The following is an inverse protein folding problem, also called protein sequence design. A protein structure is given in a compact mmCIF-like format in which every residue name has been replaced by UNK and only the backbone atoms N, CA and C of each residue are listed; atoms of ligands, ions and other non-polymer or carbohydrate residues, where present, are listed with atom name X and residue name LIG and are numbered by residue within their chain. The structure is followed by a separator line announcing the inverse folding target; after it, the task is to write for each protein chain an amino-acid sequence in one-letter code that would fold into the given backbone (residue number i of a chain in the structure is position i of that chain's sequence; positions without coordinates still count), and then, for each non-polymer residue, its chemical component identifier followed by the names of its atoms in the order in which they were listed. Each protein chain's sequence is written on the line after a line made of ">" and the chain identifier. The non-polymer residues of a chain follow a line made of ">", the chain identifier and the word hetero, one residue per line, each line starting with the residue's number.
data_IF_680704133087
#
_entry.id   IF_680704133087
#
_cell.length_a   1.000
_cell.length_b   1.000
_cell.length_c   1.000
_cell.angle_alpha   90.00
_cell.angle_beta   90.00
_cell.angle_gamma   90.00
#
_symmetry.space_group_name_H-M   'P 1'
#
loop_
_entity.id
_entity.type
_entity.pdbx_description
1 polymer ?
#
# COMPACT_ATOMS: atom_id res chain seq x y z
N UNK A 1 2.31 -42.02 -33.62
CA UNK A 1 1.57 -43.38 -33.79
C UNK A 1 1.24 -43.76 -32.03
N UNK A 2 0.03 -44.40 -31.84
CA UNK A 2 0.03 -45.34 -30.98
C UNK A 2 0.04 -44.61 -29.68
N UNK A 3 -0.56 -44.95 -29.00
CA UNK A 3 -2.23 -45.13 -28.20
C UNK A 3 -2.36 -45.60 -26.74
N UNK A 4 -3.46 -44.73 -26.26
CA UNK A 4 -4.24 -45.35 -24.96
C UNK A 4 -3.24 -45.62 -23.58
N UNK A 5 -4.15 -45.51 -22.42
CA UNK A 5 -5.19 -46.05 -22.01
C UNK A 5 -5.89 -45.18 -20.58
N UNK A 6 -7.56 -45.13 -20.42
CA UNK A 6 -8.07 -44.37 -19.39
C UNK A 6 -8.04 -44.79 -18.57
N UNK A 7 -8.55 -44.27 -16.94
CA UNK A 7 -8.84 -44.71 -16.06
C UNK A 7 -9.75 -43.79 -15.15
N UNK A 8 -10.90 -43.54 -15.66
CA UNK A 8 -11.85 -42.96 -14.96
C UNK A 8 -12.17 -43.03 -13.49
N UNK A 9 -12.18 -42.37 -12.60
CA UNK A 9 -12.63 -43.00 -10.89
C UNK A 9 -13.48 -41.77 -10.30
N UNK A 10 -14.85 -41.34 -10.95
CA UNK A 10 -15.83 -40.71 -9.90
C UNK A 10 -16.18 -41.40 -9.00
N UNK A 11 -16.19 -40.28 -7.96
CA UNK A 11 -16.72 -41.16 -6.87
C UNK A 11 -17.81 -39.82 -6.50
N UNK A 12 -18.96 -40.40 -6.15
CA UNK A 12 -20.21 -39.12 -6.07
C UNK A 12 -20.46 -39.88 -4.33
N UNK A 13 -21.41 -39.31 -3.99
CA UNK A 13 -22.59 -40.10 -2.99
C UNK A 13 -21.65 -39.96 -1.36
N UNK A 14 -22.61 -39.17 -0.28
CA UNK A 14 -23.44 -38.93 0.39
C UNK A 14 -23.99 -37.96 1.07
N UNK A 15 -25.68 -37.36 0.45
CA UNK A 15 -25.98 -36.50 2.11
C UNK A 15 -25.89 -37.01 3.23
N UNK A 16 -26.30 -36.42 4.47
CA UNK A 16 -27.09 -36.14 5.75
C UNK A 16 -27.74 -35.58 6.63
N UNK A 17 -28.59 -35.37 6.31
CA UNK A 17 -29.43 -34.21 7.46
C UNK A 17 -30.00 -35.38 8.55
N UNK A 18 -29.93 -34.20 9.60
CA UNK A 18 -30.84 -34.53 10.81
C UNK A 18 -30.87 -33.32 11.51
N UNK A 19 -31.61 -32.19 12.37
CA UNK A 19 -32.97 -32.57 12.47
C UNK A 19 -32.51 -32.23 14.24
N UNK A 20 -32.74 -31.18 15.01
CA UNK A 20 -33.96 -30.67 15.83
C UNK A 20 -34.13 -31.46 17.24
N UNK A 21 -35.25 -30.98 18.72
CA UNK A 21 -35.02 -29.46 19.02
C UNK A 21 -35.40 -29.28 20.29
N UNK A 22 -35.92 -28.16 20.64
CA UNK A 22 -36.70 -27.97 22.41
C UNK A 22 -35.90 -27.88 23.05
N UNK A 23 -36.42 -26.84 24.48
CA UNK A 23 -37.59 -26.35 24.80
C UNK A 23 -36.98 -25.03 25.68
N UNK A 24 -37.88 -23.54 25.43
CA UNK A 24 -39.19 -23.36 26.28
C UNK A 24 -39.11 -22.91 28.07
N UNK A 25 -39.33 -22.13 27.72
CA UNK A 25 -40.10 -21.16 29.44
C UNK A 25 -40.70 -19.66 29.00
N UNK A 26 -42.05 -19.79 28.16
CA UNK A 26 -42.85 -19.24 28.78
C UNK A 26 -42.74 -17.53 30.08
N UNK A 27 -43.05 -16.60 29.31
CA UNK A 27 -44.09 -15.32 30.04
C UNK A 27 -45.08 -15.88 31.27
N UNK A 28 -45.67 -15.17 32.27
CA UNK A 28 -46.31 -13.53 31.82
C UNK A 28 -46.16 -12.69 32.87
N UNK A 29 -46.75 -11.42 32.19
CA UNK A 29 -47.49 -10.33 32.51
C UNK A 29 -46.99 -9.61 34.37
N UNK A 30 -47.39 -8.31 34.56
CA UNK A 30 -48.51 -7.71 34.28
C UNK A 30 -48.28 -6.09 34.56
N UNK A 31 -49.19 -5.18 33.60
CA UNK A 31 -49.62 -3.89 34.16
C UNK A 31 -50.01 -2.92 34.89
N UNK A 32 -49.53 -1.63 34.90
CA UNK A 32 -50.84 -1.19 35.13
C UNK A 32 -50.01 0.78 36.16
N UNK A 33 -50.33 1.63 35.10
CA UNK A 33 -50.75 2.92 35.20
C UNK A 33 -50.78 3.33 36.51
N UNK A 34 -50.74 4.72 36.84
CA UNK A 34 -50.97 6.10 36.98
C UNK A 34 -50.91 6.59 38.88
N UNK A 35 -50.07 7.38 38.99
CA UNK A 35 -50.37 8.84 39.86
C UNK A 35 -50.80 9.02 40.90
N UNK A 36 -50.48 10.45 41.32
CA UNK A 36 -51.04 10.66 42.58
C UNK A 36 -49.58 10.88 43.25
N UNK A 37 -48.72 12.04 44.20
CA UNK A 37 -49.21 13.09 44.33
C UNK A 37 -48.69 14.86 43.72
N UNK A 38 -49.34 15.58 43.44
CA UNK A 38 -48.91 17.37 43.53
C UNK A 38 -48.73 17.82 45.38
N UNK A 39 -48.03 18.32 45.34
CA UNK A 39 -48.32 19.52 46.27
C UNK A 39 -46.96 20.10 46.84
N UNK A 40 -46.22 20.58 46.51
CA UNK A 40 -45.24 21.71 47.25
C UNK A 40 -45.28 22.90 46.84
N UNK A 41 -46.20 23.86 45.97
CA UNK A 41 -46.07 25.05 45.67
C UNK A 41 -47.17 25.83 46.83
N UNK A 42 -46.15 26.56 47.72
CA UNK A 42 -46.09 27.72 48.39
C UNK A 42 -45.36 28.52 49.30
N UNK A 43 -44.65 29.81 48.31
CA UNK A 43 -44.41 31.38 49.35
C UNK A 43 -42.87 30.97 49.90
N UNK A 44 -42.11 31.53 49.27
CA UNK A 44 -41.41 33.02 49.73
C UNK A 44 -41.28 33.57 48.33
N UNK A 45 -41.39 34.78 48.09
CA UNK A 45 -41.22 35.83 47.46
C UNK A 45 -40.14 36.91 47.85
N UNK A 46 -38.96 36.10 47.24
CA UNK A 46 -37.71 37.05 47.62
C UNK A 46 -37.63 37.87 46.45
N UNK A 47 -36.75 39.27 46.69
CA UNK A 47 -37.18 40.21 46.10
C UNK A 47 -36.45 40.56 44.68
N UNK A 48 -37.09 41.36 43.67
CA UNK A 48 -36.36 41.87 41.95
C UNK A 48 -34.70 42.17 42.20
N UNK A 49 -33.96 41.08 41.58
CA UNK A 49 -32.66 41.28 41.63
C UNK A 49 -32.39 42.17 40.61
N UNK A 50 -31.59 43.42 40.28
CA UNK A 50 -31.21 43.89 39.57
C UNK A 50 -30.39 43.43 38.18
N UNK A 51 -30.35 44.38 37.02
CA UNK A 51 -29.63 44.18 36.11
C UNK A 51 -28.58 43.32 35.91
N UNK A 52 -28.09 42.55 36.71
CA UNK A 52 -26.62 41.95 36.43
C UNK A 52 -26.53 41.73 34.98
N UNK A 53 -25.71 42.29 34.46
CA UNK A 53 -24.52 42.72 32.61
C UNK A 53 -24.38 41.25 32.89
N UNK A 54 -24.78 40.35 31.79
CA UNK A 54 -24.37 39.13 31.27
C UNK A 54 -23.11 39.33 30.74
N UNK A 55 -22.05 38.96 31.37
CA UNK A 55 -20.86 38.62 30.96
C UNK A 55 -20.85 37.93 29.46
N UNK A 56 -19.79 38.21 28.29
CA UNK A 56 -20.10 37.03 27.00
C UNK A 56 -19.75 35.41 27.62
N UNK A 57 -20.73 34.62 27.69
CA UNK A 57 -20.46 33.12 27.88
C UNK A 57 -19.11 32.92 27.02
N UNK A 58 -18.14 32.44 27.75
CA UNK A 58 -17.00 32.15 26.76
C UNK A 58 -17.07 30.92 26.03
N UNK A 59 -16.98 30.98 24.36
CA UNK A 59 -17.42 29.11 23.86
C UNK A 59 -15.80 28.51 23.86
N UNK A 60 -16.80 27.54 24.80
CA UNK A 60 -15.36 26.69 25.13
C UNK A 60 -15.04 25.61 23.85
N UNK A 61 -14.00 26.00 23.12
CA UNK A 61 -13.73 25.38 22.27
C UNK A 61 -12.97 23.94 22.11
N UNK A 62 -13.95 23.28 21.61
CA UNK A 62 -13.24 21.74 21.67
C UNK A 62 -12.07 21.34 21.44
N UNK A 63 -11.07 20.86 22.90
CA UNK A 63 -9.71 20.24 22.64
C UNK A 63 -10.45 19.23 22.40
N UNK A 64 -9.83 18.92 21.07
CA UNK A 64 -9.95 17.30 20.32
C UNK A 64 -8.46 16.55 20.56
N UNK A 65 -8.75 15.56 21.54
CA UNK A 65 -7.57 15.20 21.06
C UNK A 65 -6.69 14.16 19.44
N UNK A 66 -5.53 14.90 19.86
CA UNK A 66 -4.68 14.60 18.18
C UNK A 66 -4.77 12.80 17.81
N UNK A 67 -4.91 12.69 16.53
CA UNK A 67 -5.37 11.63 15.77
C UNK A 67 -4.01 11.01 15.49
N UNK A 68 -3.72 9.36 16.17
CA UNK A 68 -2.31 8.48 16.16
C UNK A 68 -2.60 7.25 16.02
N UNK A 69 -2.05 6.42 15.48
CA UNK A 69 -1.91 5.00 14.93
C UNK A 69 -0.88 4.70 15.68
N UNK A 70 -1.07 3.00 15.96
CA UNK A 70 -0.08 2.17 16.30
C UNK A 70 -0.63 0.92 15.81
N UNK A 71 0.50 0.60 15.95
CA UNK A 71 0.55 -1.07 15.71
C UNK A 71 1.10 -2.20 16.25
N UNK A 72 1.01 -3.25 16.08
CA UNK A 72 1.17 -4.78 16.80
C UNK A 72 2.11 -5.31 16.19
N UNK A 73 2.46 -5.28 14.74
CA UNK A 73 3.41 -6.05 13.51
C UNK A 73 4.10 -4.95 13.09
N UNK A 74 5.11 -5.31 12.72
CA UNK A 74 6.28 -4.42 11.85
C UNK A 74 5.42 -3.50 10.34
N UNK A 75 4.69 -2.99 10.33
CA UNK A 75 4.23 -2.53 9.12
C UNK A 75 5.22 -1.49 7.96
N UNK A 76 4.45 -1.84 7.31
CA UNK A 76 5.59 -1.56 5.93
C UNK A 76 4.55 0.00 5.76
N UNK A 77 5.47 1.19 5.76
CA UNK A 77 5.13 2.42 5.31
C UNK A 77 5.60 2.95 3.81
N UNK A 78 4.77 2.84 3.14
CA UNK A 78 4.67 3.18 1.57
C UNK A 78 4.59 4.60 0.60
N UNK A 79 4.75 4.52 -0.18
CA UNK A 79 4.32 5.79 -1.37
C UNK A 79 3.11 6.20 -1.50
N UNK A 80 2.53 4.91 -1.52
CA UNK A 80 0.94 5.01 -1.79
C UNK A 80 -0.04 3.47 -1.56
N UNK A 81 -1.14 3.51 -1.78
CA UNK A 81 -1.72 2.29 -1.63
C UNK A 81 -1.40 0.84 -1.77
N UNK A 82 -0.92 0.02 -1.07
CA UNK A 82 -0.58 -1.07 -1.76
C UNK A 82 0.43 -1.75 -2.28
N UNK A 83 1.25 -2.83 -2.14
CA UNK A 83 2.11 -3.62 -2.35
C UNK A 83 3.09 -2.80 -3.88
N UNK A 84 2.51 -2.27 -4.78
CA UNK A 84 3.18 -2.11 -5.95
C UNK A 84 3.76 -0.91 -5.44
N UNK A 85 3.35 -0.25 -4.71
CA UNK A 85 4.01 1.07 -4.13
C UNK A 85 5.33 1.09 -3.31
N UNK A 86 6.06 1.50 -3.46
CA UNK A 86 7.49 1.46 -2.54
C UNK A 86 7.77 1.71 -1.36
N UNK A 87 8.23 0.95 -0.27
CA UNK A 87 8.56 1.01 0.76
C UNK A 87 9.39 2.33 1.20
N UNK A 88 8.97 3.15 1.63
CA UNK A 88 10.10 4.08 2.53
C UNK A 88 10.57 4.02 3.66
N UNK A 89 9.68 3.18 4.47
CA UNK A 89 10.71 2.51 5.99
C UNK A 89 9.18 1.71 6.52
N UNK A 90 9.61 1.12 7.47
CA UNK A 90 8.58 0.22 8.70
C UNK A 90 8.40 0.81 9.59
N UNK A 91 7.56 0.75 10.21
CA UNK A 91 7.29 1.29 11.55
C UNK A 91 6.92 0.00 12.47
N UNK A 92 7.97 0.44 14.04
CA UNK A 92 7.98 -1.10 14.85
C UNK A 92 6.96 -1.22 15.21
N UNK A 93 6.54 -2.72 16.01
CA UNK A 93 5.38 -2.55 16.67
C UNK A 93 5.89 -1.51 18.40
N UNK A 94 4.62 -1.07 18.89
CA UNK A 94 4.71 -0.44 19.63
C UNK A 94 5.21 1.22 19.23
N UNK A 95 5.38 1.85 18.25
CA UNK A 95 5.78 3.30 17.15
C UNK A 95 3.97 3.71 17.15
N UNK A 96 3.91 4.92 17.79
CA UNK A 96 2.92 5.79 17.78
C UNK A 96 3.30 6.81 17.04
N UNK A 97 2.45 6.97 16.05
CA UNK A 97 3.17 8.02 14.14
C UNK A 97 1.80 8.51 14.24
N UNK A 98 1.80 9.97 13.75
CA UNK A 98 0.39 10.95 13.45
C UNK A 98 -0.38 10.60 12.50
N UNK A 99 -1.29 10.25 12.88
CA UNK A 99 -2.44 10.33 11.82
C UNK A 99 -2.29 11.72 10.64
N UNK A 100 -2.41 11.90 9.74
CA UNK A 100 -2.17 13.08 9.09
C UNK A 100 -3.64 13.44 7.53
N UNK A 101 -4.15 11.73 7.08
CA UNK A 101 -4.83 11.38 6.30
C UNK A 101 -5.70 10.18 6.35
N UNK A 102 -6.58 10.00 5.66
CA UNK A 102 -7.56 8.60 5.44
C UNK A 102 -8.14 8.57 4.06
N UNK A 103 -7.61 7.26 3.29
CA UNK A 103 -7.67 6.98 1.63
C UNK A 103 -8.95 5.71 1.86
N UNK A 104 -9.70 6.31 1.06
CA UNK A 104 -10.72 5.15 1.25
C UNK A 104 -10.14 3.73 0.24
N UNK A 105 -10.55 3.07 0.86
CA UNK A 105 -11.59 1.91 1.62
C UNK A 105 -10.62 2.11 3.09
N UNK A 106 -9.46 1.95 3.35
CA UNK A 106 -8.66 1.58 4.10
C UNK A 106 -7.49 1.47 4.18
N UNK A 107 -6.92 2.93 4.12
CA UNK A 107 -5.45 3.31 4.00
C UNK A 107 -5.71 4.62 5.26
N UNK A 108 -4.30 4.75 5.84
CA UNK A 108 -4.58 5.70 6.67
C UNK A 108 -2.88 6.37 5.83
N UNK A 109 -2.65 7.81 5.85
CA UNK A 109 -1.37 8.61 5.97
C UNK A 109 -0.78 8.85 6.84
N UNK A 110 0.35 8.62 7.34
CA UNK A 110 0.90 8.98 8.76
C UNK A 110 2.23 9.73 8.70
N UNK A 111 2.27 10.59 9.60
CA UNK A 111 4.05 11.15 9.25
C UNK A 111 4.46 10.51 10.34
N UNK A 112 5.80 10.25 9.33
CA UNK A 112 7.07 9.97 10.27
C UNK A 112 8.39 10.80 10.09
N UNK A 113 9.34 10.10 11.02
CA UNK A 113 10.52 11.16 10.96
C UNK A 113 11.55 10.86 9.41
N UNK A 114 10.93 9.82 8.02
CA UNK A 114 11.04 9.62 6.80
C UNK A 114 10.25 10.19 5.67
N UNK A 115 9.25 10.99 6.39
CA UNK A 115 8.18 11.50 5.64
C UNK A 115 6.42 11.12 5.74
N UNK A 116 5.55 11.60 5.32
CA UNK A 116 4.40 11.08 4.77
C UNK A 116 4.15 9.54 3.91
N UNK A 117 3.60 8.84 4.70
CA UNK A 117 3.65 7.45 4.12
C UNK A 117 2.56 7.03 4.55
N UNK A 118 1.99 6.19 3.31
CA UNK A 118 0.89 5.22 3.47
C UNK A 118 0.80 3.62 4.18
N UNK A 119 -0.17 3.69 5.07
CA UNK A 119 -0.43 1.82 5.82
C UNK A 119 -1.33 1.49 5.87
N UNK A 120 -1.08 0.07 5.38
CA UNK A 120 -2.77 -0.19 5.43
C UNK A 120 -3.57 -0.33 6.30
N UNK A 121 -5.05 -0.11 6.34
CA UNK A 121 -5.62 0.01 7.82
C UNK A 121 -5.57 -1.03 8.53
N UNK A 122 -5.32 -2.29 7.88
CA UNK A 122 -5.85 -3.65 8.55
C UNK A 122 -4.63 -3.75 10.13
N UNK A 123 -4.04 -2.74 9.75
CA UNK A 123 -2.40 -3.09 10.43
C UNK A 123 -2.51 -2.00 11.83
N UNK A 124 -3.22 -1.11 11.33
CA UNK A 124 -3.03 0.26 12.08
C UNK A 124 -4.42 0.14 13.38
N UNK A 125 -4.08 0.50 14.53
CA UNK A 125 -4.87 0.78 15.50
C UNK A 125 -4.79 2.30 15.73
N UNK A 126 -5.89 3.02 15.46
CA UNK A 126 -6.14 4.54 15.25
C UNK A 126 -6.74 4.61 16.91
N UNK A 127 -6.29 5.80 17.50
CA UNK A 127 -6.41 6.35 18.70
C UNK A 127 -6.94 8.23 18.41
N UNK A 128 -7.07 8.67 19.43
CA UNK A 128 -7.56 9.95 19.49
C UNK A 128 -8.29 10.97 18.57
N UNK A 129 -9.11 11.57 18.29
CA UNK A 129 -9.95 13.00 17.25
C UNK A 129 -9.50 12.46 16.08
N UNK A 130 -10.22 11.46 15.54
CA UNK A 130 -10.13 11.42 13.88
C UNK A 130 -10.96 12.31 13.15
N UNK A 131 -12.14 13.22 13.24
CA UNK A 131 -12.55 13.69 12.72
C UNK A 131 -12.40 15.24 12.29
N UNK A 132 -11.20 15.13 12.44
CA UNK A 132 -10.59 16.56 11.63
C UNK A 132 -9.41 16.01 10.71
N UNK A 133 -9.21 14.64 11.03
CA UNK A 133 -8.56 13.94 9.65
C UNK A 133 -8.88 14.12 7.83
N UNK A 134 -8.14 15.15 7.36
CA UNK A 134 -9.13 14.86 5.98
C UNK A 134 -8.72 13.46 5.08
N UNK A 135 -10.22 13.43 4.36
CA UNK A 135 -9.99 12.44 3.45
C UNK A 135 -9.65 12.57 2.08
N UNK A 136 -8.03 11.69 1.63
CA UNK A 136 -7.76 12.08 0.53
C UNK A 136 -8.26 10.96 -0.21
N UNK A 137 -8.23 11.89 -1.29
CA UNK A 137 -9.06 11.22 -2.85
C UNK A 137 -8.50 10.68 -4.20
N UNK A 138 -7.22 11.56 -4.18
CA UNK A 138 -6.33 11.40 -5.31
C UNK A 138 -5.02 10.30 -4.94
N UNK A 139 -5.00 9.17 -6.00
CA UNK A 139 -3.94 8.64 -5.69
C UNK A 139 -2.43 8.75 -6.44
N UNK A 140 -1.38 8.86 -5.16
CA UNK A 140 0.23 9.52 -5.98
C UNK A 140 0.31 8.58 -6.74
N UNK A 141 0.43 9.36 -7.99
CA UNK A 141 1.55 8.85 -9.46
C UNK A 141 2.16 7.53 -9.12
N UNK A 142 2.17 6.04 -9.80
CA UNK A 142 3.22 5.42 -9.09
C UNK A 142 4.39 5.76 -9.19
N UNK A 143 5.26 6.29 -8.38
CA UNK A 143 6.45 6.51 -8.51
C UNK A 143 7.32 5.08 -8.34
N UNK A 144 7.35 4.29 -9.09
CA UNK A 144 7.91 2.69 -8.95
C UNK A 144 9.45 3.22 -8.93
N UNK A 145 9.81 2.59 -7.45
CA UNK A 145 10.72 2.92 -6.88
C UNK A 145 12.23 3.80 -7.55
N UNK A 146 12.37 5.20 -7.76
CA UNK A 146 13.56 5.57 -8.18
C UNK A 146 14.63 5.19 -7.17
N UNK A 147 14.83 4.23 -6.91
CA UNK A 147 16.56 4.10 -6.56
C UNK A 147 17.00 2.30 -7.72
N UNK A 148 17.20 3.09 -8.88
CA UNK A 148 17.97 1.93 -9.69
C UNK A 148 18.97 1.67 -9.56
N UNK A 149 18.76 0.72 -8.65
CA UNK A 149 20.10 0.31 -7.96
C UNK A 149 21.31 0.23 -8.97
N UNK A 150 20.88 -0.17 -9.94
CA UNK A 150 22.32 -0.26 -10.92
C UNK A 150 22.69 0.65 -11.71
N UNK A 151 23.44 1.35 -11.32
CA UNK A 151 23.75 2.83 -12.61
C UNK A 151 24.09 2.36 -13.87
N UNK A 152 23.65 2.47 -15.27
CA UNK A 152 24.34 2.43 -16.13
C UNK A 152 25.53 3.28 -16.33
N UNK A 153 26.29 3.18 -16.44
CA UNK A 153 27.63 4.27 -16.66
C UNK A 153 27.78 4.79 -17.69
N UNK A 154 27.67 4.10 -18.67
CA UNK A 154 27.81 4.40 -20.23
C UNK A 154 27.07 3.60 -21.40
N UNK A 155 26.46 3.66 -22.48
CA UNK A 155 25.53 2.57 -23.89
C UNK A 155 26.77 3.12 -24.35
N UNK A 156 27.01 2.72 -25.98
CA UNK A 156 26.91 2.85 -27.37
C UNK A 156 26.03 2.21 -28.27
N UNK A 157 26.16 2.08 -29.47
CA UNK A 157 25.37 1.41 -30.22
C UNK A 157 26.21 2.18 -31.83
N UNK A 158 26.27 1.20 -33.09
CA UNK A 158 26.55 0.85 -34.12
C UNK A 158 25.23 0.66 -35.49
N UNK A 159 25.06 1.30 -35.95
CA UNK A 159 23.66 0.98 -37.02
C UNK A 159 24.44 0.39 -38.22
N UNK A 160 24.31 -0.93 -38.61
CA UNK A 160 24.91 -1.95 -39.99
C UNK A 160 23.59 -1.50 -40.56
N UNK A 161 23.28 -0.54 -41.75
CA UNK A 161 22.44 -0.20 -42.33
C UNK A 161 22.31 -1.58 -43.63
N UNK A 162 23.75 -2.05 -44.11
CA UNK A 162 23.63 -3.21 -45.38
C UNK A 162 23.02 -4.49 -45.02
N UNK A 163 23.41 -4.45 -43.21
CA UNK A 163 22.81 -6.10 -42.94
C UNK A 163 22.03 -6.06 -41.86
N UNK A 164 21.55 -4.76 -41.85
CA UNK A 164 20.30 -4.34 -40.87
C UNK A 164 20.34 -4.98 -39.30
N UNK A 165 21.68 -4.56 -38.64
CA UNK A 165 22.11 -4.70 -37.60
C UNK A 165 22.51 -3.73 -36.57
N UNK A 166 22.40 -3.56 -35.34
CA UNK A 166 23.01 -2.65 -34.38
C UNK A 166 23.83 -3.67 -33.65
N UNK A 167 25.33 -3.25 -33.59
CA UNK A 167 26.41 -3.75 -32.03
C UNK A 167 25.94 -2.81 -31.38
N UNK A 168 25.40 -3.03 -30.03
CA UNK A 168 25.26 -2.58 -28.72
C UNK A 168 26.13 -2.40 -27.64
N UNK A 169 26.89 -2.07 -27.20
CA UNK A 169 27.49 -2.05 -25.93
C UNK A 169 26.84 -1.52 -24.64
N UNK A 170 26.58 -1.60 -23.56
CA UNK A 170 26.68 -1.08 -22.36
C UNK A 170 27.37 -1.18 -21.00
N UNK A 171 27.55 -0.56 -20.60
CA UNK A 171 28.35 -0.59 -19.08
C UNK A 171 27.65 -0.47 -17.85
N UNK A 172 27.76 -0.77 -16.49
CA UNK A 172 27.07 -0.44 -15.83
C UNK A 172 28.29 -0.59 -14.55
N UNK A 173 27.40 0.21 -13.05
CA UNK A 173 28.38 0.00 -12.06
C UNK A 173 27.98 -1.20 -11.71
N UNK A 174 29.33 -2.04 -11.10
CA UNK A 174 29.01 -3.30 -10.01
C UNK A 174 28.38 -2.77 -8.46
N UNK A 175 28.08 -4.31 -8.19
CA UNK A 175 27.45 -3.63 -6.91
C UNK A 175 28.14 -5.14 -6.19
N UNK A 176 27.64 -4.78 -4.79
CA UNK A 176 28.24 -5.84 -3.50
C UNK A 176 27.19 -6.72 -3.29
N UNK A 177 27.34 -8.22 -3.79
CA UNK A 177 26.55 -9.21 -3.08
C UNK A 177 25.49 -9.62 -3.73
N UNK A 178 25.65 -9.16 -5.13
CA UNK A 178 24.75 -9.84 -6.02
C UNK A 178 25.46 -11.13 -6.62
N UNK A 179 24.55 -11.85 -7.20
CA UNK A 179 24.65 -13.17 -7.75
C UNK A 179 24.79 -13.23 -9.29
N UNK A 180 24.45 -12.30 -9.74
CA UNK A 180 24.70 -12.06 -11.30
C UNK A 180 23.98 -10.61 -11.57
N UNK A 181 23.86 -10.45 -13.28
CA UNK A 181 23.28 -9.48 -13.73
C UNK A 181 22.37 -10.06 -14.71
N UNK A 182 21.27 -9.28 -14.91
CA UNK A 182 20.49 -9.85 -16.35
C UNK A 182 20.31 -8.67 -17.10
N UNK A 183 20.80 -9.10 -18.71
CA UNK A 183 20.33 -7.84 -19.86
C UNK A 183 18.90 -8.30 -20.10
N UNK A 184 18.07 -7.42 -19.93
CA UNK A 184 16.47 -6.97 -20.46
C UNK A 184 16.46 -6.07 -21.77
N UNK A 185 16.02 -6.48 -22.66
CA UNK A 185 15.80 -5.95 -24.01
C UNK A 185 14.38 -6.16 -24.53
N UNK A 186 13.57 -4.95 -24.29
CA UNK A 186 11.76 -5.06 -24.38
C UNK A 186 11.42 -5.75 -23.51
N UNK A 187 11.68 -5.86 -22.58
CA UNK A 187 10.86 -6.38 -21.23
C UNK A 187 11.11 -7.67 -21.43
N UNK A 188 12.09 -8.45 -22.18
CA UNK A 188 12.28 -9.70 -22.36
C UNK A 188 14.12 -10.24 -21.71
N UNK A 189 14.36 -10.91 -21.11
CA UNK A 189 15.95 -11.52 -20.82
C UNK A 189 16.32 -12.03 -21.46
N UNK A 190 17.26 -11.26 -22.32
CA UNK A 190 18.57 -11.73 -23.21
C UNK A 190 19.53 -12.13 -22.75
N UNK A 191 19.94 -11.87 -21.62
CA UNK A 191 21.37 -13.00 -20.86
C UNK A 191 21.15 -12.60 -19.87
N UNK A 192 21.78 -13.49 -18.71
CA UNK A 192 22.28 -13.56 -18.14
C UNK A 192 23.76 -14.28 -17.13
N UNK A 193 23.98 -12.92 -16.65
CA UNK A 193 25.46 -12.76 -16.39
C UNK A 193 25.98 -13.51 -14.82
N UNK A 194 26.81 -13.73 -14.41
CA UNK A 194 27.91 -13.83 -13.24
C UNK A 194 27.87 -12.55 -12.34
N UNK A 195 28.02 -12.88 -11.37
CA UNK A 195 28.62 -12.17 -10.93
C UNK A 195 29.75 -11.06 -11.01
N UNK A 196 29.71 -9.77 -10.08
CA UNK A 196 31.17 -8.77 -10.84
C UNK A 196 31.27 -8.81 -12.61
N UNK A 197 30.26 -9.47 -13.26
CA UNK A 197 30.46 -8.60 -14.62
C UNK A 197 29.62 -7.07 -15.11
N UNK A 198 30.48 -6.14 -15.42
CA UNK A 198 29.88 -4.80 -15.11
C UNK A 198 29.71 -4.59 -16.92
N UNK A 199 29.75 -5.16 -18.31
CA UNK A 199 29.99 -4.78 -19.63
C UNK A 199 29.31 -6.01 -20.46
N UNK A 200 28.22 -5.38 -21.41
CA UNK A 200 27.56 -6.37 -22.14
C UNK A 200 27.66 -5.97 -23.49
N UNK A 201 28.03 -6.99 -24.54
CA UNK A 201 28.05 -6.64 -26.02
C UNK A 201 27.14 -7.19 -26.86
N UNK A 202 26.22 -7.12 -27.67
CA UNK A 202 25.36 -7.56 -28.45
C UNK A 202 25.07 -7.01 -29.57
N UNK A 203 24.78 -7.86 -31.25
CA UNK A 203 24.13 -7.65 -31.62
C UNK A 203 22.91 -7.95 -32.43
N UNK A 204 21.97 -6.75 -32.66
CA UNK A 204 20.57 -7.26 -32.64
C UNK A 204 20.35 -6.85 -34.17
N UNK A 205 19.11 -7.68 -34.55
CA UNK A 205 18.63 -6.77 -36.03
C UNK A 205 17.61 -5.70 -35.72
N UNK A 206 18.25 -4.45 -36.28
CA UNK A 206 17.28 -3.04 -36.34
C UNK A 206 17.56 -2.46 -37.50
N UNK A 207 15.97 -2.45 -38.05
CA UNK A 207 15.75 -1.51 -39.24
C UNK A 207 15.93 -0.21 -38.97
N UNK A 208 16.43 0.76 -40.36
CA UNK A 208 16.01 2.14 -39.70
C UNK A 208 14.70 2.48 -39.50
N UNK A 209 14.99 3.13 -38.58
CA UNK A 209 12.87 3.63 -38.26
C UNK A 209 12.95 2.51 -36.71
N UNK A 210 13.53 1.89 -36.50
CA UNK A 210 13.77 0.85 -34.80
C UNK A 210 14.02 1.24 -33.83
N UNK A 211 13.79 0.77 -33.15
CA UNK A 211 14.16 1.39 -31.57
C UNK A 211 14.65 0.18 -30.27
N UNK A 212 15.21 0.04 -29.57
CA UNK A 212 15.33 -1.08 -28.77
C UNK A 212 15.49 -0.49 -27.43
N UNK A 213 14.72 -1.09 -26.33
CA UNK A 213 14.77 -0.50 -25.29
C UNK A 213 15.30 -1.37 -24.41
N UNK A 214 16.56 -1.45 -23.39
CA UNK A 214 17.41 -1.79 -22.63
C UNK A 214 17.31 -1.38 -21.05
N UNK A 215 17.46 -2.91 -19.92
CA UNK A 215 17.65 -2.37 -18.72
C UNK A 215 18.81 -3.47 -17.86
N UNK A 216 19.12 -3.17 -17.21
CA UNK A 216 20.56 -4.16 -16.45
C UNK A 216 19.77 -4.31 -15.15
N UNK A 217 19.46 -5.15 -14.59
CA UNK A 217 18.70 -6.03 -13.62
C UNK A 217 19.69 -7.04 -12.46
N UNK A 218 20.31 -6.40 -11.45
CA UNK A 218 21.20 -7.09 -10.33
C UNK A 218 20.25 -8.04 -9.77
N UNK A 219 20.38 -9.16 -9.51
CA UNK A 219 19.86 -9.99 -8.80
C UNK A 219 21.04 -10.87 -7.67
N UNK A 220 20.10 -11.28 -6.48
CA UNK A 220 20.65 -12.13 -5.66
C UNK A 220 19.57 -13.48 -5.63
N UNK A 221 19.70 -14.64 -4.50
CA UNK A 221 18.84 -15.64 -4.21
C UNK A 221 17.14 -15.02 -3.76
N UNK A 222 17.86 -13.21 -3.47
CA UNK A 222 16.34 -12.66 -3.15
C UNK A 222 15.40 -12.27 -3.17
N UNK A 223 16.09 -10.92 -3.92
CA UNK A 223 15.60 -9.55 -4.43
C UNK A 223 16.59 -9.62 -5.87
N UNK A 224 15.75 -8.74 -6.32
CA UNK A 224 16.06 -8.42 -8.29
C UNK A 224 15.80 -6.58 -7.86
N UNK A 225 16.74 -5.81 -8.11
CA UNK A 225 16.66 -4.50 -8.88
C UNK A 225 17.30 -3.87 -9.63
N UNK A 226 16.80 -2.88 -10.60
CA UNK A 226 16.91 -2.50 -11.93
C UNK A 226 17.70 -1.34 -12.01
N UNK A 227 17.65 -1.03 -13.35
CA UNK A 227 18.68 0.35 -13.78
C UNK A 227 17.36 1.14 -14.48
N UNK A 228 17.50 2.18 -14.55
CA UNK A 228 17.10 3.07 -15.25
C UNK A 228 16.67 2.64 -17.23
N UNK A 229 16.04 2.38 -17.24
CA UNK A 229 15.68 2.43 -18.82
C UNK A 229 16.55 3.28 -20.19
N UNK A 230 17.35 2.85 -20.88
CA UNK A 230 18.01 3.46 -21.62
C UNK A 230 17.37 2.68 -23.26
N UNK A 231 16.95 3.76 -24.17
CA UNK A 231 16.83 3.31 -25.78
C UNK A 231 17.57 3.53 -27.00
N UNK A 232 17.70 2.59 -27.81
CA UNK A 232 18.29 3.12 -28.68
C UNK A 232 18.23 2.78 -29.88
N UNK A 233 18.40 3.29 -31.25
CA UNK A 233 17.63 3.91 -32.37
C UNK A 233 18.38 4.12 -33.65
N UNK A 234 17.97 3.06 -34.43
CA UNK A 234 18.89 3.57 -35.74
C UNK A 234 17.68 3.85 -36.85
N UNK A 235 18.35 5.01 -37.07
CA UNK A 235 17.43 6.18 -37.72
C UNK A 235 17.94 6.79 -39.31
#
# INVERSE_FOLDING_TARGET
>A
MKRYIHALFAISILLSSCNMPDSDTTQPDIATAAAMTVEAAMNEQAPLASPTVEAPAQEATPTYSQPYASFEDVTNCRQGPGVNYERITQIQPSDQVKIVGFFAPNYWIVSTDSGECWVAGEFVTPSGSYSAVPTIDTIPTLTTSQLDNVTIKSYDYDCDFQNNQATVNISWADRDGESGYRVVRNDEVVAELGANVTQYTETVTLLSGQSASYKIVAFTASATQSSSTITIGCQ
#
